data_IF_427226525476
#
_entry.id   IF_427226525476
#
_cell.length_a   1.000
_cell.length_b   1.000
_cell.length_c   1.000
_cell.angle_alpha   90.00
_cell.angle_beta   90.00
_cell.angle_gamma   90.00
#
_symmetry.space_group_name_H-M   'P 1'
#
loop_
_entity.id
_entity.type
_entity.pdbx_description
1 polymer ?
#
# COMPACT_ATOMS: atom_id res chain seq x y z
N UNK A 1 -17.45 -3.51 -5.48
CA UNK A 1 -15.65 -3.59 -5.32
C UNK A 1 -15.80 -2.61 -3.44
N UNK A 2 -15.00 -3.62 -2.96
CA UNK A 2 -14.85 -3.04 -1.59
C UNK A 2 -13.56 -2.38 -1.33
N UNK A 3 -13.21 -1.53 -0.29
CA UNK A 3 -12.29 -1.04 -0.06
C UNK A 3 -11.03 -1.63 -0.40
N UNK A 4 -10.80 -2.93 0.21
CA UNK A 4 -9.60 -3.88 0.05
C UNK A 4 -9.06 -3.68 -1.64
N UNK A 5 -10.28 -4.02 -2.25
CA UNK A 5 -10.24 -3.99 -3.96
C UNK A 5 -9.68 -2.61 -4.75
N UNK A 6 -10.91 -1.20 -4.29
CA UNK A 6 -10.18 -0.18 -4.49
C UNK A 6 -8.41 0.38 -4.18
N UNK A 7 -8.13 0.25 -3.22
CA UNK A 7 -6.73 -0.20 -2.60
C UNK A 7 -5.52 -0.91 -3.38
N UNK A 8 -6.00 -2.37 -4.06
CA UNK A 8 -5.45 -2.85 -4.95
C UNK A 8 -5.67 -2.54 -6.79
N UNK A 9 -6.61 -2.40 -6.73
CA UNK A 9 -6.39 -1.56 -8.03
C UNK A 9 -5.76 -0.05 -8.28
N UNK A 10 -5.88 0.58 -7.36
CA UNK A 10 -5.46 1.81 -7.34
C UNK A 10 -3.80 2.19 -7.69
N UNK A 11 -3.55 0.78 -6.70
CA UNK A 11 -1.85 0.31 -6.47
C UNK A 11 -1.34 -0.38 -8.43
N UNK A 12 -2.11 -1.34 -8.32
CA UNK A 12 -1.81 -2.07 -9.62
C UNK A 12 -1.32 -1.11 -11.08
N UNK A 13 -2.94 -0.25 -10.78
CA UNK A 13 -2.59 0.66 -12.15
C UNK A 13 -1.98 1.94 -12.57
N UNK A 14 -0.82 2.17 -11.31
CA UNK A 14 0.17 2.79 -11.41
C UNK A 14 1.54 1.84 -11.37
N UNK A 15 1.37 0.43 -12.01
CA UNK A 15 2.27 -0.36 -12.07
C UNK A 15 3.58 -0.78 -11.17
N UNK A 16 2.93 -0.94 -10.06
CA UNK A 16 3.23 -1.67 -8.76
C UNK A 16 2.25 -3.03 -8.42
N UNK A 17 3.51 -3.98 -8.34
CA UNK A 17 2.48 -4.94 -8.00
C UNK A 17 2.14 -5.02 -6.82
N UNK A 18 1.48 -5.98 -6.13
CA UNK A 18 0.64 -5.92 -4.63
C UNK A 18 0.95 -7.69 -4.06
N UNK A 19 0.82 -7.26 -2.71
CA UNK A 19 1.25 -8.44 -2.14
C UNK A 19 0.29 -8.99 -1.26
N UNK A 20 -1.22 -8.78 -1.31
CA UNK A 20 -2.56 -8.86 -0.32
C UNK A 20 -2.50 -10.20 0.90
N UNK A 21 -1.81 -9.95 2.28
CA UNK A 21 -2.23 -11.17 2.34
C UNK A 21 -3.57 -11.47 3.33
N UNK A 22 -4.64 -12.91 3.20
CA UNK A 22 -5.50 -12.79 4.12
C UNK A 22 -5.04 -14.93 4.08
N UNK A 23 -5.81 -14.96 5.46
CA UNK A 23 -6.03 -16.17 5.32
C UNK A 23 -7.67 -16.74 5.39
N UNK A 24 -8.30 -15.88 5.49
CA UNK A 24 -9.48 -16.40 4.85
C UNK A 24 -9.94 -16.08 3.43
N UNK A 25 -10.64 -17.25 2.83
CA UNK A 25 -11.04 -17.50 1.56
C UNK A 25 -11.23 -16.79 0.73
N UNK A 26 -12.52 -16.64 1.29
CA UNK A 26 -13.45 -15.34 0.32
C UNK A 26 -12.76 -14.05 0.23
N UNK A 27 -11.80 -13.45 1.28
CA UNK A 27 -10.88 -12.61 1.09
C UNK A 27 -9.69 -12.37 -0.30
N UNK A 28 -9.46 -13.76 0.03
CA UNK A 28 -8.54 -14.36 -1.18
C UNK A 28 -8.84 -14.15 -2.20
N UNK A 29 -10.53 -14.75 -2.66
CA UNK A 29 -11.02 -14.82 -3.79
C UNK A 29 -11.43 -13.40 -4.05
N UNK A 30 -11.65 -12.29 -3.43
CA UNK A 30 -12.11 -10.83 -3.50
C UNK A 30 -11.09 -10.05 -4.16
N UNK A 31 -9.74 -10.46 -3.40
CA UNK A 31 -8.44 -9.84 -4.08
C UNK A 31 -8.37 -9.75 -4.92
N UNK A 32 -8.02 -11.36 -5.21
CA UNK A 32 -7.45 -12.20 -6.98
C UNK A 32 -8.98 -11.00 -7.83
N UNK A 33 -10.04 -11.23 -7.59
CA UNK A 33 -11.30 -10.24 -8.72
C UNK A 33 -10.86 -8.93 -8.71
N UNK A 34 -9.76 -8.72 -8.08
CA UNK A 34 -9.71 -7.30 -8.60
C UNK A 34 -8.85 -7.10 -9.81
N UNK A 35 -8.18 -7.92 -9.99
CA UNK A 35 -7.57 -8.46 -11.68
C UNK A 35 -8.78 -7.63 -12.73
N UNK A 36 -9.68 -7.70 -12.55
CA UNK A 36 -11.06 -7.66 -13.52
C UNK A 36 -11.35 -6.19 -13.09
N UNK A 37 -10.89 -5.49 -12.59
CA UNK A 37 -11.21 -3.67 -11.66
C UNK A 37 -10.39 -2.78 -12.38
N UNK A 38 -10.95 -1.88 -12.90
CA UNK A 38 -10.26 -0.51 -13.55
C UNK A 38 -11.13 0.44 -12.84
N UNK A 39 -10.01 1.21 -11.75
CA UNK A 39 -10.52 2.65 -11.80
C UNK A 39 -9.90 3.89 -12.57
N UNK A 40 -11.47 5.07 -12.96
CA UNK A 40 -11.69 5.96 -13.99
C UNK A 40 -10.56 6.65 -13.63
N UNK A 41 -10.30 8.12 -14.69
CA UNK A 41 -9.11 9.11 -14.53
C UNK A 41 -9.55 9.80 -12.69
N UNK A 42 -10.98 9.93 -12.90
CA UNK A 42 -11.52 10.96 -11.33
C UNK A 42 -10.79 10.31 -10.22
N UNK A 43 -11.69 8.96 -9.93
CA UNK A 43 -10.88 7.98 -9.17
C UNK A 43 -9.29 7.48 -8.94
N UNK A 44 -8.82 7.88 -9.62
CA UNK A 44 -7.02 7.91 -9.89
C UNK A 44 -6.42 9.36 -8.76
N UNK A 45 -6.86 10.17 -9.97
CA UNK A 45 -6.79 11.36 -9.22
C UNK A 45 -7.56 11.52 -7.80
N UNK A 46 -8.33 11.64 -7.63
CA UNK A 46 -9.03 11.47 -6.08
C UNK A 46 -8.04 10.84 -4.93
N UNK A 47 -8.24 9.82 -5.59
CA UNK A 47 -7.25 8.92 -4.46
C UNK A 47 -5.58 9.00 -4.51
N UNK A 48 -4.98 9.82 -5.49
CA UNK A 48 -3.43 10.12 -5.21
C UNK A 48 -3.77 11.82 -4.09
N UNK A 49 -5.19 12.32 -3.63
CA UNK A 49 -5.03 13.78 -3.61
C UNK A 49 -4.81 13.19 -2.23
N UNK A 50 -5.07 11.95 -1.79
CA UNK A 50 -5.07 11.22 0.03
C UNK A 50 -3.92 11.39 0.75
N UNK A 51 -2.50 11.32 -0.56
CA UNK A 51 -1.51 11.06 0.33
C UNK A 51 -1.10 11.95 0.88
N UNK A 52 -0.47 11.53 2.13
CA UNK A 52 -0.44 12.37 3.58
C UNK A 52 1.43 12.19 3.68
N UNK A 53 1.90 12.03 2.78
CA UNK A 53 3.32 11.73 3.24
C UNK A 53 4.14 10.73 4.19
N UNK A 54 2.79 9.71 4.78
CA UNK A 54 2.74 8.90 5.92
C UNK A 54 3.55 7.21 5.47
N UNK A 55 4.16 7.19 5.91
CA UNK A 55 5.30 5.64 6.23
C UNK A 55 4.56 4.75 7.55
N UNK A 56 3.67 3.86 7.14
CA UNK A 56 3.32 2.88 8.08
C UNK A 56 4.45 2.30 8.47
N UNK A 57 5.31 1.58 7.80
CA UNK A 57 6.60 0.84 8.57
C UNK A 57 7.93 1.89 8.56
N UNK A 58 7.72 2.73 9.20
CA UNK A 58 8.99 4.16 9.83
C UNK A 58 10.30 4.04 9.83
N UNK A 59 10.52 2.80 10.39
CA UNK A 59 12.09 2.64 10.66
C UNK A 59 12.56 2.25 11.75
N UNK A 60 11.19 2.88 12.46
CA UNK A 60 11.88 2.94 14.16
C UNK A 60 11.66 1.73 15.13
N UNK A 61 11.40 0.97 14.74
CA UNK A 61 11.35 -0.94 15.31
C UNK A 61 13.00 -1.15 15.16
N UNK A 62 13.87 -0.58 14.04
CA UNK A 62 15.07 -1.20 13.82
C UNK A 62 16.03 -0.21 14.82
N UNK A 63 15.43 1.02 15.24
CA UNK A 63 16.33 2.33 16.10
C UNK A 63 16.60 1.89 17.17
N UNK A 64 17.66 1.22 17.64
CA UNK A 64 17.80 0.98 19.21
C UNK A 64 19.06 1.75 19.76
N UNK A 65 19.84 1.88 20.78
CA UNK A 65 20.55 2.57 21.72
C UNK A 65 22.28 1.66 20.86
N UNK A 66 22.60 2.45 20.75
CA UNK A 66 24.43 1.70 19.84
C UNK A 66 24.38 1.37 18.58
N UNK A 67 23.22 0.85 18.19
CA UNK A 67 22.90 0.90 16.75
C UNK A 67 23.03 1.36 15.40
N UNK A 68 23.74 1.00 14.48
CA UNK A 68 24.09 1.53 13.10
C UNK A 68 22.93 2.59 12.15
N UNK A 69 21.64 2.44 12.71
CA UNK A 69 20.73 3.33 12.09
C UNK A 69 19.41 4.32 12.91
N UNK A 70 19.56 5.28 12.26
CA UNK A 70 18.24 5.96 13.25
C UNK A 70 17.26 6.01 12.27
N UNK A 71 15.55 5.77 12.36
CA UNK A 71 14.64 5.89 11.62
C UNK A 71 14.88 7.20 10.17
N UNK A 72 15.76 8.49 10.62
CA UNK A 72 15.73 9.11 9.75
C UNK A 72 16.96 8.96 9.22
N UNK A 73 17.95 8.34 9.22
CA UNK A 73 18.61 7.62 8.04
C UNK A 73 18.91 6.60 6.98
N UNK A 74 17.52 5.88 7.54
CA UNK A 74 17.10 4.73 6.66
C UNK A 74 16.36 5.93 5.38
N UNK A 75 15.56 7.16 5.42
CA UNK A 75 14.85 7.42 4.80
C UNK A 75 15.29 8.66 4.38
N UNK A 76 16.12 9.60 4.81
CA UNK A 76 16.16 10.84 4.72
C UNK A 76 17.49 11.24 4.36
N UNK A 77 18.27 10.29 3.80
CA UNK A 77 20.00 10.15 4.01
C UNK A 77 20.76 11.51 2.58
#
# INVERSE_FOLDING_TARGET
MSPAQVALAYTMQRGIAVIPKSINEARLLQNLETLNHTLTEEDMTLLKDLDKGHRFIDGKFWEFENGPYTADSIWNN
#
